data_IF_189627144835
#
_entry.id   IF_189627144835
#
_cell.length_a   1.000
_cell.length_b   1.000
_cell.length_c   1.000
_cell.angle_alpha   90.00
_cell.angle_beta   90.00
_cell.angle_gamma   90.00
#
_symmetry.space_group_name_H-M   'P 1'
#
loop_
_entity.id
_entity.type
_entity.pdbx_description
1 polymer ?
#
# COMPACT_ATOMS: atom_id res chain seq x y z
N UNK A 1 3.80 22.33 -12.83
CA UNK A 1 3.59 21.19 -11.42
C UNK A 1 5.09 21.17 -10.92
N UNK A 2 5.09 21.36 -9.54
CA UNK A 2 6.60 21.34 -8.69
C UNK A 2 6.70 19.80 -8.60
N UNK A 3 7.72 19.59 -9.09
CA UNK A 3 8.92 18.34 -9.46
C UNK A 3 8.07 17.56 -7.86
N UNK A 4 8.54 18.09 -6.65
CA UNK A 4 8.01 17.20 -5.71
C UNK A 4 6.40 16.24 -5.51
N UNK A 5 5.59 17.45 -6.33
CA UNK A 5 3.87 17.12 -6.08
C UNK A 5 4.35 15.44 -7.24
N UNK A 6 5.26 15.46 -8.10
CA UNK A 6 5.25 14.73 -9.50
C UNK A 6 5.63 13.27 -8.63
N UNK A 7 6.98 13.18 -7.59
CA UNK A 7 7.38 12.73 -6.68
C UNK A 7 6.35 12.01 -5.77
N UNK A 8 6.01 12.52 -5.20
CA UNK A 8 4.87 12.10 -4.30
C UNK A 8 3.74 11.26 -4.86
N UNK A 9 3.18 11.51 -6.27
CA UNK A 9 2.72 10.74 -6.98
C UNK A 9 2.88 9.47 -7.77
N UNK A 10 3.98 9.64 -7.96
CA UNK A 10 4.98 8.72 -8.38
C UNK A 10 5.33 7.03 -7.38
N UNK A 11 5.23 8.20 -6.10
CA UNK A 11 5.73 7.04 -5.00
C UNK A 11 4.10 6.30 -4.52
N UNK A 12 3.54 7.03 -4.62
CA UNK A 12 2.02 6.78 -3.95
C UNK A 12 1.05 5.78 -5.36
N UNK A 13 1.44 5.62 -6.45
CA UNK A 13 0.87 5.13 -7.57
C UNK A 13 1.95 3.57 -7.37
N UNK A 14 3.13 3.57 -7.34
CA UNK A 14 4.10 2.30 -7.52
C UNK A 14 3.64 1.85 -5.93
N UNK A 15 3.57 2.28 -4.79
CA UNK A 15 2.90 1.22 -3.33
C UNK A 15 1.77 1.10 -3.43
N UNK A 16 0.45 1.63 -4.29
CA UNK A 16 -0.34 1.00 -4.22
C UNK A 16 -0.53 -0.03 -5.29
N UNK A 17 0.32 -0.15 -6.53
CA UNK A 17 0.10 -1.26 -7.24
C UNK A 17 0.86 -2.21 -6.68
N UNK A 18 2.47 -2.20 -5.83
CA UNK A 18 2.94 -3.13 -5.39
C UNK A 18 2.05 -3.90 -4.27
N UNK A 19 0.93 -3.15 -3.50
CA UNK A 19 0.20 -3.53 -2.21
C UNK A 19 -0.98 -4.26 -3.48
N UNK A 20 -1.49 -4.24 -4.22
CA UNK A 20 -2.35 -4.73 -4.81
C UNK A 20 -1.61 -5.65 -5.31
N UNK A 21 -0.44 -5.72 -5.91
CA UNK A 21 -0.05 -7.44 -6.53
C UNK A 21 0.07 -8.13 -5.04
N UNK A 22 0.70 -7.56 -4.07
CA UNK A 22 0.33 -9.02 -2.95
C UNK A 22 -0.93 -9.16 -2.70
N UNK A 23 -1.58 -8.00 -2.62
CA UNK A 23 -2.78 -8.67 -2.47
C UNK A 23 -3.85 -9.64 -3.38
N UNK A 24 -3.16 -9.57 -4.48
CA UNK A 24 -4.13 -10.81 -5.81
C UNK A 24 -2.86 -11.81 -5.53
N UNK A 25 -1.72 -11.89 -5.28
CA UNK A 25 -1.07 -13.22 -5.10
C UNK A 25 -1.59 -13.81 -3.16
N UNK A 26 -2.12 -12.72 -2.36
CA UNK A 26 -2.36 -13.46 -1.52
C UNK A 26 -3.97 -14.38 -1.39
N UNK A 27 -4.79 -13.32 -2.72
CA UNK A 27 -5.75 -13.94 -2.65
C UNK A 27 -5.93 -15.44 -3.61
N UNK A 28 -4.99 -15.36 -4.11
CA UNK A 28 -4.78 -16.53 -5.30
C UNK A 28 -4.53 -17.67 -4.34
N UNK A 29 -3.77 -17.60 -3.44
CA UNK A 29 -3.10 -18.56 -2.64
C UNK A 29 -4.33 -18.73 -1.68
N UNK A 30 -5.03 -18.14 -0.60
CA UNK A 30 -6.45 -18.29 -0.26
C UNK A 30 -7.38 -18.83 -0.98
N UNK A 31 -7.93 -18.69 -2.12
CA UNK A 31 -8.61 -19.29 -2.61
C UNK A 31 -8.25 -20.71 -3.70
N UNK A 32 -7.25 -20.84 -4.10
CA UNK A 32 -6.53 -21.95 -3.99
C UNK A 32 -6.59 -23.47 -3.05
N UNK A 33 -6.54 -22.28 -1.52
CA UNK A 33 -6.73 -23.84 -0.49
C UNK A 33 -8.23 -24.26 -0.20
N UNK A 34 -8.93 -23.63 -0.91
CA UNK A 34 -10.71 -24.36 -1.16
C UNK A 34 -11.12 -24.90 -1.89
N UNK A 35 -10.25 -24.04 -3.16
CA UNK A 35 -11.31 -24.58 -4.22
C UNK A 35 -9.98 -25.73 -4.68
N UNK A 36 -10.25 -27.20 -4.70
CA UNK A 36 -9.25 -28.08 -5.46
C UNK A 36 -9.55 -28.57 -6.60
N UNK A 37 -10.15 -27.60 -7.22
CA UNK A 37 -9.87 -27.51 -8.88
C UNK A 37 -8.51 -26.49 -8.89
N UNK A 38 -7.90 -27.52 -10.40
CA UNK A 38 -6.84 -26.70 -10.32
C UNK A 38 -6.57 -25.81 -11.92
N UNK A 39 -8.18 -25.77 -12.55
CA UNK A 39 -8.33 -24.45 -13.80
C UNK A 39 -8.04 -23.43 -13.14
N UNK A 40 -6.85 -22.96 -13.62
CA UNK A 40 -5.99 -21.56 -13.65
C UNK A 40 -7.52 -19.97 -13.80
N UNK A 41 -7.92 -20.47 -14.78
CA UNK A 41 -9.35 -19.47 -15.36
C UNK A 41 -10.39 -19.17 -14.05
N UNK A 42 -10.79 -20.20 -13.64
CA UNK A 42 -11.56 -20.12 -12.30
C UNK A 42 -10.63 -19.53 -11.28
N UNK A 43 -9.69 -20.33 -10.56
CA UNK A 43 -8.96 -19.50 -9.73
C UNK A 43 -8.88 -18.11 -9.81
N UNK A 44 -8.43 -17.49 -11.20
CA UNK A 44 -8.25 -15.93 -11.24
C UNK A 44 -9.53 -15.52 -11.24
N UNK A 45 -11.02 -16.07 -11.50
CA UNK A 45 -12.11 -15.24 -11.56
C UNK A 45 -12.43 -15.30 -10.24
N UNK A 46 -12.06 -16.18 -9.08
CA UNK A 46 -12.94 -16.41 -8.20
C UNK A 46 -12.21 -15.26 -7.05
N UNK A 47 -10.49 -15.21 -7.08
CA UNK A 47 -10.01 -14.43 -6.83
C UNK A 47 -10.15 -12.45 -6.97
N UNK A 48 -10.33 -13.06 -8.35
CA UNK A 48 -11.02 -11.26 -8.46
C UNK A 48 -12.78 -11.31 -8.17
N UNK A 49 -13.06 -11.72 -8.02
CA UNK A 49 -14.32 -11.48 -7.47
C UNK A 49 -14.08 -11.26 -5.96
N UNK A 50 -13.32 -12.10 -5.36
CA UNK A 50 -13.16 -11.43 -3.56
C UNK A 50 -12.35 -10.29 -3.82
N UNK A 51 -11.39 -9.86 -4.40
CA UNK A 51 -11.09 -8.63 -4.74
C UNK A 51 -12.31 -7.19 -5.07
N UNK A 52 -12.55 -7.48 -5.89
CA UNK A 52 -13.94 -6.38 -6.47
C UNK A 52 -14.69 -5.57 -5.39
N UNK A 53 -15.37 -6.25 -4.76
CA UNK A 53 -16.49 -5.70 -3.82
C UNK A 53 -16.46 -4.33 -3.51
N UNK A 54 -14.91 -3.94 -2.82
CA UNK A 54 -14.18 -2.90 -1.60
C UNK A 54 -13.26 -2.30 -2.92
N UNK A 55 -12.41 -2.44 -3.73
CA UNK A 55 -11.48 -2.13 -4.55
C UNK A 55 -11.25 -0.61 -4.69
N UNK A 56 -12.41 -0.50 -5.20
CA UNK A 56 -12.40 1.39 -5.60
C UNK A 56 -12.42 2.33 -4.52
N UNK A 57 -13.70 1.65 -3.15
CA UNK A 57 -13.27 2.57 -2.13
C UNK A 57 -11.98 2.36 -1.45
N UNK A 58 -11.13 1.55 -1.13
CA UNK A 58 -9.58 1.27 -0.78
C UNK A 58 -8.83 2.01 -2.06
N UNK A 59 -9.11 2.23 -3.03
CA UNK A 59 -8.08 2.89 -3.87
C UNK A 59 -8.71 4.35 -3.66
N UNK A 60 -9.44 4.99 -3.06
CA UNK A 60 -10.13 5.95 -3.07
C UNK A 60 -9.47 6.27 -1.55
N UNK A 61 -9.57 5.81 -0.58
CA UNK A 61 -9.30 6.16 0.59
C UNK A 61 -7.75 6.22 0.97
N UNK A 62 -7.67 5.45 -0.16
CA UNK A 62 -5.89 5.16 0.25
C UNK A 62 -5.19 6.42 -0.38
N UNK A 63 -5.58 6.78 -1.73
CA UNK A 63 -5.19 8.33 -2.34
C UNK A 63 -5.30 9.69 -1.69
N UNK A 64 -6.84 9.67 -0.80
CA UNK A 64 -7.47 10.72 -0.57
C UNK A 64 -6.94 10.90 0.86
N UNK A 65 -6.93 9.34 1.70
CA UNK A 65 -6.57 9.66 2.86
C UNK A 65 -5.03 9.42 3.51
N UNK A 66 -4.62 7.79 2.70
CA UNK A 66 -3.10 7.41 3.55
C UNK A 66 -2.25 7.89 2.88
N UNK A 67 -2.17 8.37 1.65
CA UNK A 67 -0.96 9.26 1.06
C UNK A 67 -0.86 10.69 1.55
N UNK A 68 -1.96 11.58 1.80
CA UNK A 68 -1.63 13.21 2.43
C UNK A 68 -0.76 12.76 3.85
N UNK A 69 -1.69 11.78 4.79
CA UNK A 69 -1.29 11.34 6.16
C UNK A 69 0.57 10.87 6.00
N UNK A 70 0.80 9.99 5.51
CA UNK A 70 2.17 9.09 5.16
C UNK A 70 3.02 10.86 4.96
N UNK A 71 2.86 11.26 3.83
CA UNK A 71 3.41 12.13 3.39
C UNK A 71 3.97 13.27 3.71
N UNK A 72 2.89 13.93 4.70
CA UNK A 72 2.31 14.70 6.00
C UNK A 72 3.30 14.10 6.72
N UNK A 73 3.44 13.31 7.61
CA UNK A 73 4.23 12.22 8.54
C UNK A 73 6.05 12.54 8.63
N UNK A 74 6.33 11.97 7.38
CA UNK A 74 7.41 11.19 6.85
C UNK A 74 7.84 12.49 6.48
N UNK A 75 7.38 14.03 5.68
CA UNK A 75 8.12 15.01 5.68
C UNK A 75 8.51 15.58 6.42
N UNK A 76 8.08 15.33 7.81
CA UNK A 76 8.59 15.93 9.46
C UNK A 76 9.78 15.07 9.67
N UNK A 77 10.23 13.62 9.28
CA UNK A 77 11.35 12.52 10.35
C UNK A 77 12.63 12.73 9.49
N UNK A 78 13.48 12.71 10.62
CA UNK A 78 14.78 12.52 10.35
C UNK A 78 15.13 11.04 9.59
N UNK A 79 15.69 11.09 8.33
CA UNK A 79 15.95 10.49 7.39
C UNK A 79 17.50 9.05 8.37
N UNK A 80 18.11 9.30 9.42
CA UNK A 80 18.67 8.84 9.90
C UNK A 80 18.51 7.30 10.29
N UNK A 81 16.86 6.75 10.00
CA UNK A 81 16.58 5.31 10.92
C UNK A 81 15.68 5.23 9.49
N UNK A 82 16.51 4.29 8.78
CA UNK A 82 15.31 3.95 7.67
C UNK A 82 14.20 3.05 7.74
N UNK A 83 14.33 2.23 8.33
CA UNK A 83 13.41 1.18 9.21
C UNK A 83 12.30 1.83 10.09
N UNK A 84 12.30 2.88 9.92
CA UNK A 84 10.95 3.66 10.69
C UNK A 84 10.07 3.63 9.62
N UNK A 85 10.34 3.99 8.47
CA UNK A 85 9.27 4.67 7.53
C UNK A 85 8.50 3.68 7.22
N UNK A 86 9.35 2.07 6.55
CA UNK A 86 7.89 1.38 6.06
C UNK A 86 7.23 0.40 7.27
N UNK A 87 8.22 0.75 8.66
CA UNK A 87 6.94 0.06 9.62
C UNK A 87 5.90 1.22 9.96
N UNK A 88 6.41 2.46 9.55
CA UNK A 88 5.08 3.71 10.14
C UNK A 88 4.11 3.34 8.87
N UNK A 89 4.71 3.28 7.94
CA UNK A 89 3.96 3.04 6.94
C UNK A 89 2.77 1.78 6.78
N UNK A 90 3.55 0.56 7.14
CA UNK A 90 2.25 -0.44 7.44
C UNK A 90 1.18 -0.23 8.40
N UNK A 91 1.76 0.67 9.89
CA UNK A 91 1.07 0.92 11.16
C UNK A 91 0.11 1.80 10.44
N UNK A 92 0.36 3.15 9.34
CA UNK A 92 -0.76 3.57 8.99
C UNK A 92 -1.56 3.04 8.65
N UNK A 93 -0.87 2.35 7.49
CA UNK A 93 -2.10 1.74 6.60
C UNK A 93 -2.85 0.44 7.11
N UNK A 94 -2.44 -0.13 8.47
CA UNK A 94 -3.39 -0.90 9.71
C UNK A 94 -4.17 -0.04 9.75
N UNK A 95 -4.22 1.26 10.58
CA UNK A 95 -4.56 2.16 11.06
C UNK A 95 -5.87 2.44 9.99
N UNK A 96 -5.69 3.34 9.06
CA UNK A 96 -6.70 3.29 7.92
C UNK A 96 -7.52 2.00 7.97
N UNK A 97 -7.26 1.16 7.70
CA UNK A 97 -8.11 -0.39 7.42
C UNK A 97 -8.64 -0.70 8.54
N UNK A 98 -8.79 -0.68 9.64
CA UNK A 98 -9.43 -0.34 10.96
C UNK A 98 -10.52 0.28 11.00
N UNK A 99 -10.12 2.06 10.38
CA UNK A 99 -11.00 2.91 10.67
C UNK A 99 -11.92 2.80 9.71
N UNK A 100 -11.50 2.35 8.51
CA UNK A 100 -12.90 2.05 7.14
C UNK A 100 -13.14 0.60 7.84
N UNK A 101 -12.85 -0.21 7.96
CA UNK A 101 -14.19 -1.07 8.46
C UNK A 101 -14.76 -1.13 10.09
N UNK A 102 -14.42 -0.03 10.96
CA UNK A 102 -15.09 0.48 11.24
C UNK A 102 -16.12 1.31 11.10
N UNK A 103 -16.17 1.85 10.03
CA UNK A 103 -16.96 2.99 8.91
C UNK A 103 -18.32 1.62 8.25
N UNK A 104 -17.65 0.85 7.37
CA UNK A 104 -18.06 -0.04 6.82
C UNK A 104 -19.31 -1.01 8.00
N UNK A 105 -18.89 -0.97 8.80
CA UNK A 105 -19.32 -2.60 9.61
C UNK A 105 -18.15 -3.72 9.09
N UNK A 106 -17.68 -3.91 8.27
CA UNK A 106 -17.26 -5.14 7.52
C UNK A 106 -15.77 -5.27 7.95
N UNK A 107 -14.91 -5.82 8.96
CA UNK A 107 -13.39 -6.19 8.44
C UNK A 107 -13.29 -7.22 8.07
N UNK A 108 -12.85 -6.83 6.94
CA UNK A 108 -12.10 -7.36 5.78
C UNK A 108 -10.69 -7.69 6.04
N UNK A 109 -10.03 -8.67 6.65
CA UNK A 109 -8.52 -9.25 6.65
C UNK A 109 -8.03 -9.07 5.60
N UNK A 110 -8.76 -9.67 4.50
CA UNK A 110 -7.75 -9.09 2.74
C UNK A 110 -7.67 -7.67 2.86
N UNK A 111 -8.91 -7.41 3.20
CA UNK A 111 -8.41 -5.61 2.66
C UNK A 111 -7.34 -5.26 3.61
N UNK A 112 -7.16 -5.43 4.75
CA UNK A 112 -6.11 -4.91 5.63
C UNK A 112 -4.98 -5.58 4.87
N UNK A 113 -4.48 -6.03 4.35
CA UNK A 113 -3.07 -6.92 3.69
C UNK A 113 -2.85 -5.88 2.07
N UNK A 114 -3.82 -5.67 1.67
CA UNK A 114 -3.70 -4.09 0.42
C UNK A 114 -2.90 -2.96 1.64
N UNK A 115 -3.85 -2.80 2.47
CA UNK A 115 -3.12 -1.12 3.07
C UNK A 115 -1.66 -1.83 3.99
N UNK A 116 -1.43 -2.51 4.78
CA UNK A 116 -0.37 -2.74 5.56
C UNK A 116 1.02 -2.70 3.92
N UNK A 117 0.18 -3.48 2.88
CA UNK A 117 1.77 -3.64 2.00
C UNK A 117 1.54 -2.35 1.32
N UNK A 118 0.41 -1.90 0.73
CA UNK A 118 1.03 -0.56 0.28
C UNK A 118 1.70 0.43 0.91
N UNK A 119 1.32 0.87 2.49
CA UNK A 119 1.87 1.62 3.29
C UNK A 119 3.24 0.77 3.47
N UNK A 120 4.04 -0.44 3.50
CA UNK A 120 5.37 -0.56 3.92
C UNK A 120 6.00 -0.05 2.53
N UNK A 121 5.80 -0.36 1.32
CA UNK A 121 6.29 0.02 0.02
C UNK A 121 6.18 1.35 -0.08
N UNK A 122 4.92 2.24 0.24
CA UNK A 122 5.06 4.17 0.78
C UNK A 122 6.13 3.97 0.91
N UNK A 123 6.41 3.63 2.63
CA UNK A 123 7.47 3.79 3.45
C UNK A 123 8.79 3.65 2.68
N UNK A 124 9.49 2.15 2.17
CA UNK A 124 10.63 2.32 1.64
C UNK A 124 10.79 3.38 0.26
N UNK A 125 9.58 3.08 -0.60
CA UNK A 125 10.10 4.52 -1.21
C UNK A 125 10.32 5.90 -1.44
N UNK A 126 9.39 6.21 0.01
CA UNK A 126 9.28 7.28 0.60
C UNK A 126 10.74 7.84 0.81
N UNK A 127 11.54 6.86 1.83
CA UNK A 127 12.75 6.53 1.92
C UNK A 127 13.96 6.80 1.12
N UNK A 128 13.91 5.89 0.00
CA UNK A 128 14.44 5.62 -0.86
C UNK A 128 14.76 7.00 -1.47
N UNK A 129 13.83 7.82 -1.86
CA UNK A 129 13.44 9.22 -2.22
C UNK A 129 14.12 10.20 -1.56
N UNK A 130 14.51 9.53 -0.17
CA UNK A 130 15.61 10.78 0.64
C UNK A 130 16.58 10.43 0.36
N UNK A 131 17.16 9.70 0.36
CA UNK A 131 18.24 9.05 0.13
C UNK A 131 19.09 9.18 -1.22
N UNK A 132 17.78 8.94 -2.40
CA UNK A 132 18.87 9.64 -3.26
C UNK A 132 18.97 11.08 -3.60
N UNK A 133 18.32 11.64 -2.95
CA UNK A 133 18.58 12.70 -2.94
C UNK A 133 19.65 13.43 -1.87
N UNK A 134 19.87 13.12 -0.94
CA UNK A 134 21.24 13.07 0.28
C UNK A 134 22.21 12.48 -0.78
N UNK A 135 22.56 11.66 -1.55
CA UNK A 135 23.67 11.35 -2.40
C UNK A 135 23.85 12.56 -3.21
N UNK A 136 22.96 13.22 -3.89
CA UNK A 136 23.68 14.28 -4.58
C UNK A 136 24.10 15.59 -3.47
N UNK A 137 24.41 15.31 -2.50
CA UNK A 137 25.19 16.31 -1.19
C UNK A 137 26.19 15.60 -0.73
N UNK A 138 26.51 14.34 -0.83
CA UNK A 138 27.89 13.70 -0.42
C UNK A 138 28.26 13.54 -1.90
N UNK A 139 27.84 13.46 -3.02
CA UNK A 139 28.63 13.39 -4.36
C UNK A 139 29.48 14.64 -4.94
N UNK A 140 30.54 14.48 -4.21
CA UNK A 140 31.57 15.75 -4.24
C UNK A 140 33.21 14.73 -4.53
#
# INVERSE_FOLDING_TARGET
MRKETWLVLNVSFWSFAAGFVIHLFSGLFYVSSFVGERDPLLLLMLTVYMLSGNLVLHGFLYFAVAVPLMAGLFRCWNPADPAMYPLSGSGIGLAVALVAAFLVKTVDWYSMMLWVSAGFVFGCLWWNRLYAAGESQYAT
#
